data_IF_803380917533
#
_entry.id   IF_803380917533
#
_cell.length_a   1.000
_cell.length_b   1.000
_cell.length_c   1.000
_cell.angle_alpha   90.00
_cell.angle_beta   90.00
_cell.angle_gamma   90.00
#
_symmetry.space_group_name_H-M   'P 1'
#
loop_
_entity.id
_entity.type
_entity.pdbx_description
1 polymer ?
#
# COMPACT_ATOMS: atom_id res chain seq x y z
N UNK A 1 -12.27 5.32 -16.93
CA UNK A 1 -13.31 4.20 -16.81
C UNK A 1 -12.76 3.60 -15.41
N UNK A 2 -14.30 3.22 -14.83
CA UNK A 2 -13.72 2.44 -13.65
C UNK A 2 -12.91 1.54 -13.15
N UNK A 3 -11.93 1.06 -12.78
CA UNK A 3 -11.06 -0.06 -12.07
C UNK A 3 -12.34 -1.00 -11.30
N UNK A 4 -13.19 -1.67 -11.81
CA UNK A 4 -13.96 -2.72 -10.45
C UNK A 4 -13.18 -3.74 -10.77
N UNK A 5 -12.39 -4.31 -9.47
CA UNK A 5 -12.28 -5.69 -8.94
C UNK A 5 -13.43 -6.31 -8.96
N UNK A 6 -13.95 -7.59 -9.42
CA UNK A 6 -14.85 -8.37 -9.03
C UNK A 6 -14.00 -9.87 -8.96
N UNK A 7 -13.88 -10.60 -7.03
CA UNK A 7 -13.12 -11.11 -6.47
C UNK A 7 -13.70 -12.80 -7.36
N UNK A 8 -13.33 -13.49 -7.66
CA UNK A 8 -13.63 -14.74 -8.46
C UNK A 8 -13.08 -16.10 -7.98
N UNK A 9 -13.90 -16.89 -7.62
CA UNK A 9 -13.39 -19.01 -7.54
C UNK A 9 -13.23 -19.58 -7.86
N UNK A 10 -13.91 -19.59 -9.37
CA UNK A 10 -14.23 -20.57 -10.45
C UNK A 10 -15.73 -20.66 -10.94
N UNK A 11 -16.39 -19.71 -10.41
CA UNK A 11 -17.70 -20.72 -10.21
C UNK A 11 -18.61 -19.90 -11.73
N UNK A 12 -19.15 -20.99 -12.04
CA UNK A 12 -19.69 -21.11 -13.48
C UNK A 12 -20.61 -19.67 -13.36
N UNK A 13 -21.78 -19.18 -12.65
CA UNK A 13 -22.86 -18.22 -12.86
C UNK A 13 -21.92 -16.60 -12.80
N UNK A 14 -20.83 -16.80 -12.18
CA UNK A 14 -20.40 -15.42 -11.79
C UNK A 14 -19.00 -15.42 -13.08
N UNK A 15 -18.41 -16.35 -13.75
CA UNK A 15 -17.89 -16.33 -15.30
C UNK A 15 -19.10 -16.06 -16.02
N UNK A 16 -20.15 -16.65 -16.08
CA UNK A 16 -21.15 -16.01 -17.33
C UNK A 16 -21.74 -14.42 -17.16
N UNK A 17 -22.01 -14.31 -16.17
CA UNK A 17 -21.98 -12.44 -16.22
C UNK A 17 -21.35 -11.68 -16.09
N UNK A 18 -19.83 -12.48 -15.36
CA UNK A 18 -18.68 -11.14 -16.33
C UNK A 18 -18.66 -11.24 -17.65
N UNK A 19 -18.98 -12.50 -18.35
CA UNK A 19 -18.34 -12.08 -19.95
C UNK A 19 -19.87 -11.93 -20.81
N UNK A 20 -20.69 -11.73 -19.93
CA UNK A 20 -21.95 -10.94 -20.45
C UNK A 20 -21.26 -9.68 -21.63
N UNK A 21 -21.88 -9.76 -22.58
CA UNK A 21 -21.62 -8.65 -23.54
C UNK A 21 -22.14 -6.95 -22.74
N UNK A 22 -23.36 -7.03 -22.22
CA UNK A 22 -23.73 -5.90 -21.19
C UNK A 22 -22.72 -5.20 -20.36
N UNK A 23 -21.89 -6.97 -19.90
CA UNK A 23 -21.01 -5.88 -18.37
C UNK A 23 -19.47 -6.23 -19.40
N UNK A 24 -19.14 -6.52 -20.40
CA UNK A 24 -18.11 -6.67 -21.07
C UNK A 24 -16.87 -5.54 -20.90
N UNK A 25 -15.88 -5.30 -20.37
CA UNK A 25 -14.94 -4.27 -20.10
C UNK A 25 -15.06 -3.41 -18.45
N UNK A 26 -16.23 -3.88 -18.27
CA UNK A 26 -16.81 -2.90 -17.06
C UNK A 26 -16.05 -3.84 -15.78
N UNK A 27 -15.93 -4.50 -15.92
CA UNK A 27 -14.94 -6.06 -14.72
C UNK A 27 -13.66 -6.58 -14.57
N UNK A 28 -12.72 -6.50 -13.83
CA UNK A 28 -11.51 -7.06 -13.41
C UNK A 28 -11.89 -7.82 -12.83
N UNK A 29 -11.69 -9.42 -13.52
CA UNK A 29 -12.02 -10.36 -12.52
C UNK A 29 -10.36 -10.95 -12.04
N UNK A 30 -10.77 -10.84 -10.62
CA UNK A 30 -9.73 -11.24 -10.08
C UNK A 30 -10.10 -13.11 -9.41
N UNK A 31 -9.30 -13.84 -9.63
CA UNK A 31 -8.83 -15.30 -8.65
C UNK A 31 -8.72 -14.81 -7.56
N UNK A 32 -9.62 -15.63 -6.32
CA UNK A 32 -9.22 -15.42 -5.07
C UNK A 32 -8.07 -15.52 -4.52
N UNK A 33 -7.58 -16.71 -5.30
CA UNK A 33 -5.82 -17.30 -4.94
C UNK A 33 -4.81 -16.15 -5.19
N UNK A 34 -5.14 -15.50 -6.25
CA UNK A 34 -4.44 -14.69 -6.54
C UNK A 34 -4.40 -13.10 -6.15
N UNK A 35 -5.30 -13.02 -5.21
CA UNK A 35 -5.63 -11.96 -4.48
C UNK A 35 -4.40 -11.55 -3.65
N UNK A 36 -3.71 -12.44 -2.65
CA UNK A 36 -2.30 -11.86 -2.15
C UNK A 36 -1.49 -11.02 -3.44
N UNK A 37 -1.39 -11.32 -4.55
CA UNK A 37 -0.45 -10.75 -5.59
C UNK A 37 -0.50 -9.40 -5.59
N UNK A 38 -1.75 -9.10 -6.11
CA UNK A 38 -2.27 -8.01 -6.99
C UNK A 38 -2.74 -6.82 -5.63
N UNK A 39 -1.90 -5.49 -6.70
CA UNK A 39 -1.54 -4.16 -5.85
C UNK A 39 -3.48 -3.60 -6.10
N UNK A 40 -4.28 -4.03 -4.74
CA UNK A 40 -5.11 -3.19 -5.15
C UNK A 40 -5.68 -1.95 -4.96
N UNK A 41 -4.45 -0.90 -4.68
CA UNK A 41 -4.94 0.16 -4.70
C UNK A 41 -4.65 0.93 -5.85
N UNK A 42 -4.77 0.20 -7.19
CA UNK A 42 -5.05 0.45 -8.64
C UNK A 42 -6.83 -0.03 -8.97
N UNK A 43 -7.59 -0.31 -7.96
CA UNK A 43 -8.63 -0.02 -7.71
C UNK A 43 -9.52 1.00 -7.46
N UNK A 44 -10.62 0.97 -7.80
CA UNK A 44 -11.37 2.21 -7.23
C UNK A 44 -12.54 1.34 -6.00
N UNK A 45 -13.51 0.00 -6.66
CA UNK A 45 -14.35 -0.75 -6.13
C UNK A 45 -13.42 -2.01 -6.04
N UNK A 46 -14.01 -3.16 -4.87
CA UNK A 46 -14.03 -4.28 -5.11
C UNK A 46 -15.13 -5.25 -5.23
N UNK A 47 -15.80 -5.92 -5.83
CA UNK A 47 -16.77 -6.87 -5.59
C UNK A 47 -16.64 -8.04 -5.15
N UNK A 48 -17.39 -8.37 -4.11
CA UNK A 48 -17.15 -9.84 -3.76
C UNK A 48 -18.60 -10.54 -3.71
N UNK A 49 -19.17 -11.31 -4.69
CA UNK A 49 -20.09 -11.76 -5.02
C UNK A 49 -20.34 -13.24 -4.46
N UNK A 50 -21.57 -13.54 -4.28
CA UNK A 50 -22.07 -14.93 -3.31
C UNK A 50 -20.54 -16.08 -3.79
N UNK A 51 -20.57 -17.01 -3.26
CA UNK A 51 -19.73 -18.29 -3.67
C UNK A 51 -18.31 -18.01 -4.04
N UNK A 52 -17.55 -17.06 -3.47
CA UNK A 52 -16.33 -16.63 -3.13
C UNK A 52 -15.65 -17.48 -2.18
N UNK A 53 -14.45 -18.12 -2.23
CA UNK A 53 -13.80 -19.11 -1.10
C UNK A 53 -13.84 -18.22 0.11
N UNK A 54 -14.71 -18.31 1.35
CA UNK A 54 -14.73 -17.64 2.21
C UNK A 54 -13.35 -18.10 3.61
N UNK A 55 -12.43 -19.68 3.25
CA UNK A 55 -11.57 -19.47 3.94
C UNK A 55 -10.04 -18.82 3.04
N UNK A 56 -10.24 -18.72 1.68
CA UNK A 56 -9.09 -17.69 1.57
C UNK A 56 -9.62 -16.65 1.64
N UNK A 57 -10.50 -15.91 1.73
CA UNK A 57 -11.38 -14.28 2.14
C UNK A 57 -10.20 -14.14 3.81
N UNK A 58 -11.14 -15.25 4.02
CA UNK A 58 -10.47 -14.76 5.41
C UNK A 58 -8.54 -15.21 6.15
N UNK A 59 -7.79 -16.21 5.04
CA UNK A 59 -6.71 -16.12 5.34
C UNK A 59 -6.10 -14.61 4.15
N UNK A 60 -7.06 -13.55 3.67
CA UNK A 60 -6.29 -12.66 2.53
C UNK A 60 -7.27 -11.34 3.40
N UNK A 61 -7.68 -11.68 4.64
CA UNK A 61 -8.38 -10.56 5.26
C UNK A 61 -7.92 -9.16 5.52
N UNK A 62 -6.19 -9.41 5.14
CA UNK A 62 -5.35 -8.35 5.59
C UNK A 62 -5.31 -7.37 4.20
N UNK A 63 -5.19 -8.17 3.35
CA UNK A 63 -5.40 -7.32 2.15
C UNK A 63 -6.69 -6.91 2.01
N UNK A 64 -7.84 -6.95 2.37
CA UNK A 64 -8.67 -6.33 2.27
C UNK A 64 -8.88 -5.10 3.18
N UNK A 65 -8.57 -5.21 4.11
CA UNK A 65 -8.03 -4.15 5.52
C UNK A 65 -7.14 -3.20 4.93
N UNK A 66 -6.35 -3.63 4.14
CA UNK A 66 -5.11 -2.46 3.42
C UNK A 66 -5.89 -1.69 2.10
N UNK A 67 -6.59 -2.31 1.93
CA UNK A 67 -7.52 -1.83 0.41
C UNK A 67 -8.71 -1.11 0.91
N UNK A 68 -8.99 -0.80 2.56
CA UNK A 68 -9.96 -0.19 3.12
C UNK A 68 -9.24 1.24 4.25
N UNK A 69 -7.95 0.92 4.29
CA UNK A 69 -7.29 1.91 4.44
C UNK A 69 -7.15 2.90 3.47
N UNK A 70 -7.07 2.28 2.43
CA UNK A 70 -6.36 3.42 1.42
C UNK A 70 -8.32 3.27 1.20
N UNK A 71 -8.46 4.55 1.21
CA UNK A 71 -10.18 4.98 0.80
C UNK A 71 -10.19 4.00 -0.54
N UNK A 72 -11.19 3.59 -0.40
CA UNK A 72 -11.80 2.40 -1.50
C UNK A 72 -13.11 1.59 -1.25
N UNK A 73 -13.84 1.23 -1.64
CA UNK A 73 -15.54 0.74 -1.74
C UNK A 73 -15.13 -1.12 -2.21
N UNK A 74 -15.84 -1.29 -1.39
CA UNK A 74 -15.79 -2.87 -0.79
C UNK A 74 -16.97 -3.29 -0.65
N UNK A 75 -17.78 -3.98 -1.78
CA UNK A 75 -18.91 -4.51 -2.17
C UNK A 75 -19.35 -6.12 -2.06
N UNK A 76 -19.74 -6.27 -0.66
CA UNK A 76 -19.69 -7.32 -0.39
C UNK A 76 -21.38 -7.99 -0.79
N UNK A 77 -21.54 -9.28 -1.78
CA UNK A 77 -22.95 -10.04 -1.89
C UNK A 77 -23.01 -10.67 -2.20
N UNK A 78 -23.44 -11.64 -0.64
CA UNK A 78 -23.68 -12.93 -0.58
C UNK A 78 -23.48 -13.49 1.01
N UNK A 79 -22.27 -14.37 0.96
CA UNK A 79 -21.81 -15.31 2.19
C UNK A 79 -20.87 -14.61 2.90
N UNK A 80 -21.67 -14.54 3.98
CA UNK A 80 -20.64 -14.18 5.02
C UNK A 80 -20.29 -14.98 6.37
N UNK A 81 -19.26 -15.70 6.05
CA UNK A 81 -18.24 -16.39 7.20
C UNK A 81 -17.19 -16.23 7.14
N UNK A 82 -16.55 -16.73 8.62
CA UNK A 82 -15.01 -16.34 8.73
C UNK A 82 -14.47 -15.32 9.08
N UNK A 83 -15.41 -14.41 9.49
CA UNK A 83 -14.90 -12.86 9.90
C UNK A 83 -13.77 -12.33 9.16
N UNK A 84 -13.61 -12.03 8.16
CA UNK A 84 -12.79 -11.51 7.57
C UNK A 84 -13.03 -9.88 6.67
N UNK A 85 -14.71 -9.00 6.66
CA UNK A 85 -14.88 -8.07 7.02
C UNK A 85 -15.00 -7.42 7.71
N UNK A 86 -14.08 -6.49 7.60
CA UNK A 86 -14.21 -5.46 9.04
C UNK A 86 -14.75 -4.82 9.64
N UNK A 87 -15.24 -4.88 10.73
CA UNK A 87 -16.46 -4.65 12.15
C UNK A 87 -17.97 -4.97 11.59
N UNK A 88 -17.80 -6.22 10.71
CA UNK A 88 -19.01 -6.98 10.59
C UNK A 88 -19.72 -8.78 11.61
N UNK A 89 -20.23 -8.81 11.74
CA UNK A 89 -20.37 -10.14 12.62
C UNK A 89 -21.46 -10.75 11.86
N UNK A 90 -21.75 -11.95 11.58
CA UNK A 90 -22.45 -12.37 11.41
C UNK A 90 -23.72 -12.64 12.17
N UNK A 91 -25.01 -12.31 11.96
CA UNK A 91 -26.13 -12.04 12.92
C UNK A 91 -26.99 -13.78 13.29
N UNK A 92 -26.41 -14.63 11.94
CA UNK A 92 -27.12 -16.19 12.29
C UNK A 92 -28.51 -16.17 11.12
N UNK A 93 -29.26 -17.58 11.23
CA UNK A 93 -30.12 -17.38 10.06
C UNK A 93 -31.82 -17.18 11.35
N UNK A 94 -32.46 -16.54 10.54
CA UNK A 94 -33.90 -16.64 11.46
C UNK A 94 -34.81 -16.78 9.81
N UNK A 95 -36.31 -17.38 10.57
CA UNK A 95 -37.12 -17.46 9.18
C UNK A 95 -37.22 -16.12 8.76
N UNK A 96 -37.26 -14.92 9.39
CA UNK A 96 -37.77 -13.89 8.50
C UNK A 96 -36.62 -13.15 7.35
N UNK A 97 -35.57 -13.78 7.35
CA UNK A 97 -34.67 -13.67 6.62
C UNK A 97 -35.00 -14.29 5.26
N UNK A 98 -35.75 -15.01 5.19
CA UNK A 98 -36.62 -15.86 3.92
C UNK A 98 -38.10 -14.51 3.45
N UNK A 99 -38.65 -14.08 4.22
CA UNK A 99 -39.53 -13.31 4.19
C UNK A 99 -39.23 -11.88 3.44
N UNK A 100 -40.47 -11.26 3.06
CA UNK A 100 -40.39 -9.98 2.11
C UNK A 100 -39.66 -8.94 2.76
N UNK A 101 -38.44 -8.58 2.29
CA UNK A 101 -37.45 -7.37 2.98
C UNK A 101 -37.93 -6.49 3.31
N UNK A 102 -37.63 -5.38 3.91
CA UNK A 102 -37.86 -3.81 3.78
C UNK A 102 -36.85 -2.89 3.94
N UNK A 103 -37.25 -2.55 2.69
CA UNK A 103 -36.38 -1.52 2.50
C UNK A 103 -36.42 0.16 3.52
N UNK A 104 -35.33 0.45 4.03
CA UNK A 104 -35.61 1.34 5.80
C UNK A 104 -35.30 2.57 5.25
N UNK A 105 -34.50 2.96 4.19
CA UNK A 105 -33.79 3.87 3.49
C UNK A 105 -32.93 4.07 1.97
N UNK A 106 -32.93 5.31 1.26
CA UNK A 106 -33.09 5.63 0.12
C UNK A 106 -31.16 5.40 -0.20
N UNK A 107 -30.66 4.60 -1.63
CA UNK A 107 -29.60 4.68 -1.23
C UNK A 107 -29.35 4.13 -2.87
N UNK A 108 -28.74 4.79 -4.10
CA UNK A 108 -28.17 4.82 -5.37
C UNK A 108 -28.67 3.42 -5.89
N UNK A 109 -27.67 2.65 -5.14
CA UNK A 109 -27.81 0.67 -5.72
C UNK A 109 -29.10 0.15 -5.26
N UNK A 110 -30.18 1.09 -5.14
CA UNK A 110 -31.59 0.37 -4.45
C UNK A 110 -32.45 1.47 -5.03
N UNK A 111 -32.24 2.57 -6.32
CA UNK A 111 -33.16 2.55 -7.23
C UNK A 111 -33.76 2.41 -7.85
N UNK A 112 -35.35 2.48 -7.96
CA UNK A 112 -36.23 1.47 -8.67
C UNK A 112 -35.99 -0.11 -8.60
N UNK A 113 -35.40 -0.36 -7.40
CA UNK A 113 -35.55 -1.80 -6.98
C UNK A 113 -36.56 -2.00 -5.89
N UNK A 114 -37.77 -3.30 -5.79
CA UNK A 114 -38.34 -3.47 -5.00
C UNK A 114 -38.37 -4.30 -4.22
N UNK A 115 -38.90 -4.82 -3.11
CA UNK A 115 -39.19 -5.49 -2.50
C UNK A 115 -38.93 -7.26 -2.77
N UNK A 116 -39.66 -7.66 -3.94
CA UNK A 116 -39.89 -8.63 -4.71
C UNK A 116 -38.36 -8.73 -5.63
N UNK A 117 -37.78 -7.99 -5.98
CA UNK A 117 -36.44 -7.82 -7.20
C UNK A 117 -35.16 -8.42 -6.16
N UNK A 118 -35.65 -8.60 -5.16
CA UNK A 118 -34.46 -8.72 -4.03
C UNK A 118 -34.78 -10.28 -3.22
N UNK A 119 -35.84 -10.51 -3.37
CA UNK A 119 -36.42 -11.83 -3.12
C UNK A 119 -36.38 -12.95 -4.03
N UNK A 120 -35.55 -13.55 -4.52
CA UNK A 120 -35.49 -14.12 -6.12
C UNK A 120 -35.90 -15.49 -5.51
N UNK A 121 -36.00 -16.05 -5.05
CA UNK A 121 -36.32 -17.69 -4.60
C UNK A 121 -37.76 -17.80 -3.73
N UNK A 122 -39.20 -17.37 -3.90
CA UNK A 122 -40.54 -17.33 -3.20
C UNK A 122 -40.68 -18.66 -3.00
N UNK A 123 -40.76 -19.24 -1.83
CA UNK A 123 -41.42 -20.37 -1.56
C UNK A 123 -40.42 -21.87 -1.24
N UNK A 124 -39.51 -21.47 -1.44
CA UNK A 124 -37.99 -22.25 -0.94
C UNK A 124 -37.47 -21.53 0.17
N UNK A 125 -37.47 -22.09 1.02
CA UNK A 125 -36.67 -21.34 1.96
C UNK A 125 -35.07 -21.99 1.90
N UNK A 126 -33.97 -21.07 2.57
CA UNK A 126 -32.78 -21.20 2.98
C UNK A 126 -31.99 -21.55 1.92
N UNK A 127 -32.58 -21.34 0.24
CA UNK A 127 -31.30 -21.59 -0.92
C UNK A 127 -30.65 -20.09 -1.21
N UNK A 128 -30.87 -19.17 -1.35
CA UNK A 128 -30.47 -17.51 -1.25
C UNK A 128 -30.60 -16.82 -0.35
N UNK A 129 -31.45 -16.99 1.00
CA UNK A 129 -30.75 -16.68 2.72
C UNK A 129 -29.61 -16.83 3.36
N UNK A 130 -28.50 -16.21 3.35
CA UNK A 130 -27.44 -16.50 4.38
C UNK A 130 -27.64 -16.01 5.44
N UNK A 131 -28.51 -15.38 5.98
CA UNK A 131 -29.32 -14.74 7.35
C UNK A 131 -29.01 -13.42 7.18
N UNK A 132 -28.62 -12.86 8.23
CA UNK A 132 -28.60 -11.34 8.82
C UNK A 132 -27.10 -10.80 9.18
N UNK A 133 -27.19 -9.83 8.65
CA UNK A 133 -25.63 -9.00 9.23
C UNK A 133 -25.84 -8.40 10.71
N UNK A 134 -24.64 -8.35 11.71
CA UNK A 134 -24.71 -7.28 12.77
C UNK A 134 -23.59 -6.54 12.19
N UNK A 135 -23.81 -5.04 11.93
CA UNK A 135 -23.08 -3.94 11.27
C UNK A 135 -22.53 -4.06 12.29
N UNK A 136 -21.22 -2.92 11.89
CA UNK A 136 -20.32 -1.83 13.11
C UNK A 136 -21.38 -0.55 13.55
N UNK A 137 -21.04 0.10 14.80
CA UNK A 137 -21.49 1.00 15.23
C UNK A 137 -21.27 2.50 14.07
N UNK A 138 -22.44 2.70 13.86
CA UNK A 138 -22.97 4.16 13.18
C UNK A 138 -22.86 3.67 11.62
N UNK A 139 -22.98 2.04 11.39
CA UNK A 139 -23.66 2.13 9.88
C UNK A 139 -24.85 2.32 9.40
N UNK A 140 -25.05 2.59 8.13
CA UNK A 140 -26.33 2.86 7.68
C UNK A 140 -27.53 1.87 7.29
N UNK A 141 -27.90 1.02 8.11
CA UNK A 141 -28.95 -0.46 7.94
C UNK A 141 -29.66 0.40 6.39
N UNK A 142 -29.55 -0.38 5.05
CA UNK A 142 -30.36 0.19 4.19
C UNK A 142 -31.98 -1.22 3.84
N UNK A 143 -31.50 -2.46 4.20
CA UNK A 143 -32.60 -3.42 4.06
C UNK A 143 -32.60 -4.21 5.61
N UNK A 144 -33.88 -4.64 5.86
CA UNK A 144 -33.70 -5.22 6.60
C UNK A 144 -35.01 -6.49 7.12
N UNK A 145 -35.13 -7.52 7.21
CA UNK A 145 -35.95 -7.83 7.84
C UNK A 145 -37.45 -7.86 8.21
N UNK A 146 -38.36 -8.54 8.50
CA UNK A 146 -39.40 -8.28 8.80
C UNK A 146 -39.30 -7.87 10.85
N UNK A 147 -38.12 -9.16 11.30
CA UNK A 147 -38.32 -8.48 12.85
C UNK A 147 -37.28 -7.26 13.07
N UNK A 148 -36.73 -7.06 12.36
CA UNK A 148 -35.66 -5.94 12.03
C UNK A 148 -34.08 -5.67 12.14
N UNK A 149 -33.59 -7.49 11.48
CA UNK A 149 -32.21 -7.37 11.72
C UNK A 149 -31.95 -6.56 10.46
N UNK A 150 -30.54 -6.55 10.30
CA UNK A 150 -30.01 -5.58 8.93
C UNK A 150 -30.03 -6.88 7.99
N UNK A 151 -30.05 -6.83 6.56
CA UNK A 151 -29.99 -7.64 5.47
C UNK A 151 -28.66 -6.66 4.55
N UNK A 152 -29.28 -5.69 4.10
CA UNK A 152 -28.25 -4.94 3.63
C UNK A 152 -27.81 -3.42 4.54
N UNK A 153 -26.58 -3.31 4.93
CA UNK A 153 -25.94 -1.74 5.35
C UNK A 153 -25.11 -0.96 4.41
N UNK A 154 -25.17 0.29 4.28
CA UNK A 154 -23.33 0.80 4.29
C UNK A 154 -22.74 1.20 5.20
N UNK A 155 -21.19 1.09 5.52
CA UNK A 155 -20.83 1.73 6.41
C UNK A 155 -19.25 2.82 5.97
N UNK A 156 -19.25 4.09 6.04
CA UNK A 156 -18.29 4.34 5.49
C UNK A 156 -18.04 5.42 6.83
N UNK A 157 -17.55 4.73 7.97
CA UNK A 157 -17.11 5.22 9.32
C UNK A 157 -15.95 4.30 10.24
N UNK A 158 -16.17 2.71 9.94
CA UNK A 158 -15.39 2.15 10.55
C UNK A 158 -14.14 2.00 10.16
N UNK A 159 -14.06 2.11 8.65
CA UNK A 159 -12.85 2.30 8.12
C UNK A 159 -12.92 3.86 7.08
N UNK A 160 -11.50 4.17 6.06
CA UNK A 160 -10.86 5.16 5.54
C UNK A 160 -11.86 5.05 4.54
N UNK A 161 -12.21 3.34 4.10
CA UNK A 161 -12.88 3.34 2.67
C UNK A 161 -14.55 3.47 2.98
N UNK A 162 -15.60 2.37 2.00
CA UNK A 162 -16.92 3.01 2.11
C UNK A 162 -17.24 1.15 1.85
N UNK A 163 -17.79 0.82 2.92
CA UNK A 163 -18.38 -0.71 2.51
C UNK A 163 -20.00 -1.29 2.17
N UNK A 164 -20.45 -1.37 1.50
CA UNK A 164 -21.32 -2.15 0.81
C UNK A 164 -21.97 -3.50 1.22
N UNK A 165 -22.53 -3.61 2.51
CA UNK A 165 -22.80 -5.35 2.63
C UNK A 165 -23.99 -5.63 2.59
N UNK A 166 -23.94 -7.04 2.46
CA UNK A 166 -25.37 -7.56 1.96
C UNK A 166 -25.35 -9.10 2.31
N UNK A 167 -25.67 -9.86 2.85
CA UNK A 167 -26.13 -11.54 3.05
C UNK A 167 -27.37 -11.73 2.42
N UNK A 168 -27.79 -11.32 1.24
CA UNK A 168 -28.78 -12.26 0.69
C UNK A 168 -28.85 -11.46 -0.58
N UNK A 169 -27.81 -11.03 -1.43
CA UNK A 169 -27.50 -9.81 -2.92
C UNK A 169 -26.72 -11.06 -4.03
N UNK A 170 -27.71 -12.26 -3.93
CA UNK A 170 -27.49 -13.12 -5.19
C UNK A 170 -27.55 -12.35 -6.59
N UNK A 171 -26.73 -11.15 -7.00
CA UNK A 171 -26.78 -10.79 -8.31
C UNK A 171 -26.01 -11.19 -9.17
N UNK A 172 -25.15 -11.96 -8.97
CA UNK A 172 -24.39 -12.20 -10.37
C UNK A 172 -24.98 -13.69 -10.48
N UNK A 173 -25.33 -14.36 -9.65
CA UNK A 173 -26.77 -15.74 -9.79
C UNK A 173 -27.62 -15.31 -11.08
N UNK A 174 -28.52 -14.46 -10.30
CA UNK A 174 -29.55 -14.22 -11.16
C UNK A 174 -29.54 -13.06 -12.10
N UNK A 175 -28.32 -12.22 -12.15
CA UNK A 175 -28.03 -12.32 -13.78
C UNK A 175 -28.07 -13.20 -14.87
N UNK A 176 -27.31 -13.94 -14.41
CA UNK A 176 -26.99 -15.36 -15.38
C UNK A 176 -28.52 -15.89 -15.65
N UNK A 177 -29.42 -15.79 -14.56
CA UNK A 177 -30.69 -16.28 -14.60
C UNK A 177 -31.66 -15.32 -15.67
N UNK A 178 -30.99 -14.62 -16.43
CA UNK A 178 -31.44 -13.47 -16.68
C UNK A 178 -33.29 -12.72 -15.95
N UNK A 179 -32.58 -12.56 -14.45
CA UNK A 179 -33.25 -11.64 -13.52
C UNK A 179 -33.56 -10.15 -13.84
N UNK A 180 -34.26 -9.57 -14.33
CA UNK A 180 -34.78 -7.68 -14.54
C UNK A 180 -34.37 -6.92 -13.17
N UNK A 181 -34.25 -7.07 -12.26
CA UNK A 181 -33.90 -6.82 -10.78
C UNK A 181 -32.65 -6.87 -10.50
N UNK A 182 -31.94 -8.32 -10.73
CA UNK A 182 -30.75 -7.88 -10.22
C UNK A 182 -29.93 -7.29 -11.55
N UNK A 183 -30.30 -7.47 -12.93
CA UNK A 183 -29.54 -6.67 -13.83
C UNK A 183 -29.46 -5.31 -13.46
N UNK A 184 -30.65 -5.28 -12.84
CA UNK A 184 -30.88 -2.99 -12.55
C UNK A 184 -30.00 -3.07 -11.15
N UNK A 185 -29.97 -3.71 -10.39
CA UNK A 185 -29.23 -3.79 -9.10
C UNK A 185 -27.67 -3.82 -9.70
N UNK A 186 -27.11 -4.54 -10.52
CA UNK A 186 -26.03 -4.90 -10.82
C UNK A 186 -25.65 -3.54 -11.43
N UNK A 187 -26.23 -3.13 -12.11
CA UNK A 187 -26.43 -1.45 -13.18
C UNK A 187 -26.11 0.12 -11.66
N UNK A 188 -27.02 -0.04 -11.23
CA UNK A 188 -27.39 0.90 -10.15
C UNK A 188 -25.40 0.66 -9.09
N UNK A 189 -25.36 -0.53 -9.12
CA UNK A 189 -23.76 -0.61 -8.40
C UNK A 189 -23.30 0.39 -9.53
N UNK A 190 -22.35 -0.24 -10.69
CA UNK A 190 -21.52 0.51 -11.70
C UNK A 190 -21.73 1.77 -11.34
N UNK A 191 -23.07 2.30 -11.54
CA UNK A 191 -23.29 3.48 -12.06
C UNK A 191 -22.98 4.20 -10.69
N UNK A 192 -23.01 3.65 -9.54
CA UNK A 192 -23.01 4.38 -8.38
C UNK A 192 -21.45 4.29 -7.85
N UNK A 193 -20.69 2.93 -8.01
CA UNK A 193 -19.02 3.06 -7.93
C UNK A 193 -18.90 4.64 -8.82
N UNK A 194 -19.05 4.55 -10.68
CA UNK A 194 -18.54 5.81 -11.23
C UNK A 194 -18.43 7.52 -10.32
N UNK A 195 -20.12 7.49 -9.73
CA UNK A 195 -20.10 8.44 -8.91
C UNK A 195 -19.02 8.70 -7.42
N UNK A 196 -19.16 8.05 -7.20
CA UNK A 196 -18.27 7.41 -5.54
C UNK A 196 -16.30 7.61 -5.91
N UNK A 197 -16.32 6.98 -7.12
CA UNK A 197 -14.62 6.17 -7.34
C UNK A 197 -13.86 7.76 -7.37
N UNK A 198 -14.10 9.11 -8.10
CA UNK A 198 -13.77 10.29 -8.56
C UNK A 198 -13.77 10.75 -7.17
N UNK A 199 -14.52 11.11 -6.01
CA UNK A 199 -14.38 11.87 -4.24
C UNK A 199 -13.29 10.58 -3.61
N UNK A 200 -13.37 8.88 -4.40
CA UNK A 200 -12.58 8.36 -3.22
C UNK A 200 -11.08 8.55 -4.15
N UNK A 201 -10.91 8.10 -4.93
CA UNK A 201 -9.26 9.18 -5.24
C UNK A 201 -9.02 10.29 -4.88
N UNK A 202 -9.69 11.32 -4.94
CA UNK A 202 -9.55 12.56 -4.09
C UNK A 202 -8.93 12.16 -2.99
N UNK A 203 -9.86 11.66 -2.04
CA UNK A 203 -9.55 11.19 -0.48
C UNK A 203 -7.89 10.47 -0.36
N UNK A 204 -7.30 9.51 -1.58
CA UNK A 204 -6.25 8.59 -1.28
C UNK A 204 -5.25 10.05 -1.62
N UNK A 205 -4.26 10.21 -0.34
CA UNK A 205 -3.15 11.08 0.22
C UNK A 205 -1.95 10.10 -0.71
N UNK A 206 -1.79 11.15 -2.11
CA UNK A 206 -0.73 11.01 -2.84
C UNK A 206 0.66 10.97 -1.85
N UNK A 207 1.57 9.89 -1.23
CA UNK A 207 2.38 10.42 -0.83
C UNK A 207 3.75 9.82 -1.96
N UNK A 208 4.67 11.56 -2.19
CA UNK A 208 5.50 11.29 -3.42
C UNK A 208 6.82 10.26 -3.05
N UNK A 209 6.89 10.45 -1.39
CA UNK A 209 7.48 9.63 -1.00
C UNK A 209 7.50 8.17 -0.67
N UNK A 210 8.03 7.41 -1.09
CA UNK A 210 7.76 5.73 -0.47
C UNK A 210 8.53 5.57 0.38
N UNK A 211 8.88 4.73 1.73
CA UNK A 211 9.89 4.46 2.00
C UNK A 211 9.93 3.15 2.97
N UNK A 212 11.03 2.32 2.02
CA UNK A 212 11.14 0.79 2.50
C UNK A 212 11.55 0.36 4.05
N UNK A 213 9.91 -0.28 4.51
CA UNK A 213 9.61 -0.29 6.05
C UNK A 213 10.34 -1.45 6.41
N UNK A 214 11.25 -2.21 6.98
CA UNK A 214 11.70 -3.50 7.35
C UNK A 214 11.14 -4.06 8.50
N UNK A 215 10.05 -3.39 9.50
CA UNK A 215 9.77 -3.48 10.75
C UNK A 215 10.45 -2.98 11.72
N UNK A 216 10.84 -2.09 11.94
CA UNK A 216 11.63 -1.33 12.78
C UNK A 216 11.80 -0.29 13.53
N UNK A 217 11.27 -0.17 14.96
CA UNK A 217 10.31 0.53 15.38
C UNK A 217 11.63 2.18 15.29
N UNK A 218 12.01 2.11 15.56
CA UNK A 218 13.25 3.72 14.94
C UNK A 218 12.82 4.35 13.61
N UNK A 219 13.09 3.28 12.67
CA UNK A 219 12.63 3.69 11.10
C UNK A 219 10.88 3.94 11.90
N UNK A 220 10.22 3.02 12.27
CA UNK A 220 8.51 3.78 12.69
C UNK A 220 8.21 4.78 12.72
N UNK A 221 9.38 5.19 14.37
CA UNK A 221 8.88 6.53 15.07
C UNK A 221 9.85 7.86 14.43
N UNK A 222 10.64 7.57 13.17
CA UNK A 222 11.16 8.56 12.46
C UNK A 222 9.94 8.88 11.72
N UNK A 223 9.32 8.33 10.82
CA UNK A 223 8.69 8.40 9.84
C UNK A 223 7.50 8.43 9.58
N UNK A 224 6.95 8.03 11.00
CA UNK A 224 5.53 8.76 11.17
C UNK A 224 5.28 9.83 11.61
N UNK A 225 6.75 10.57 11.83
CA UNK A 225 6.45 12.72 12.87
C UNK A 225 5.38 12.95 11.75
N UNK A 226 5.17 13.97 12.71
CA UNK A 226 4.16 15.15 11.70
C UNK A 226 4.99 15.58 10.64
N UNK A 227 5.85 15.79 10.46
CA UNK A 227 6.97 16.55 9.12
C UNK A 227 7.53 15.54 8.22
N UNK A 228 6.53 14.41 7.91
CA UNK A 228 7.42 13.51 6.78
C UNK A 228 5.72 13.33 6.75
N UNK A 229 4.89 13.96 6.71
CA UNK A 229 3.26 13.03 6.25
C UNK A 229 3.10 12.99 4.71
N UNK A 230 4.22 13.77 3.37
CA UNK A 230 4.12 13.25 2.47
C UNK A 230 5.15 11.77 2.13
N UNK A 231 5.58 10.87 3.58
CA UNK A 231 5.67 9.69 3.21
C UNK A 231 4.52 9.24 3.61
N UNK A 232 5.09 8.07 2.51
CA UNK A 232 4.46 6.12 3.35
C UNK A 232 5.59 5.16 3.66
N UNK A 233 5.20 4.73 4.14
CA UNK A 233 5.70 3.51 4.85
C UNK A 233 5.33 2.24 4.28
N UNK A 234 6.52 1.84 3.46
CA UNK A 234 6.19 0.41 2.34
C UNK A 234 6.53 -0.71 3.21
N UNK A 235 5.76 -1.58 3.64
CA UNK A 235 6.46 -2.52 4.29
C UNK A 235 7.00 -3.83 3.40
N UNK A 236 8.31 -3.93 3.69
CA UNK A 236 9.12 -4.38 2.73
C UNK A 236 8.59 -6.16 1.92
N UNK A 237 7.66 -6.76 2.96
CA UNK A 237 6.91 -8.05 2.53
C UNK A 237 6.18 -7.66 1.42
N UNK A 238 5.42 -6.60 1.28
CA UNK A 238 4.93 -6.33 0.20
C UNK A 238 5.52 -5.59 -0.89
N UNK A 239 7.07 -5.09 -1.10
CA UNK A 239 7.42 -4.97 -1.70
C UNK A 239 7.23 -5.69 -3.43
N UNK A 240 7.25 -7.16 -2.98
CA UNK A 240 6.78 -7.73 -4.49
C UNK A 240 5.48 -7.32 -5.33
N UNK A 241 4.39 -6.78 -4.80
CA UNK A 241 2.85 -6.24 -4.97
C UNK A 241 3.21 -4.67 -5.23
N UNK A 242 3.78 -3.98 -4.57
CA UNK A 242 3.53 -2.51 -4.75
C UNK A 242 3.82 -2.14 -6.51
N UNK A 243 2.98 -0.98 -6.52
CA UNK A 243 3.42 -0.65 -7.85
C UNK A 243 4.21 0.89 -7.14
N UNK A 244 5.77 1.00 -6.93
CA UNK A 244 7.13 1.86 -7.38
C UNK A 244 6.47 3.35 -8.09
N UNK A 245 6.30 2.89 -9.15
CA UNK A 245 5.96 4.34 -9.88
C UNK A 245 4.53 5.09 -9.53
N UNK A 246 3.81 4.97 -8.29
CA UNK A 246 3.20 5.71 -7.71
C UNK A 246 4.10 6.86 -6.90
N UNK A 247 5.09 6.44 -6.48
CA UNK A 247 5.97 7.63 -5.90
C UNK A 247 7.41 8.17 -6.68
N UNK A 248 7.43 9.06 -6.33
CA UNK A 248 8.86 10.21 -6.96
C UNK A 248 10.25 9.77 -6.79
N UNK A 249 9.80 9.44 -5.64
CA UNK A 249 11.50 8.48 -4.73
C UNK A 249 11.17 7.72 -3.78
N UNK A 250 11.96 6.65 -3.75
CA UNK A 250 11.86 5.80 -2.34
C UNK A 250 13.44 6.02 -1.91
N UNK A 251 13.01 5.82 -0.43
CA UNK A 251 13.99 5.69 0.44
C UNK A 251 14.36 4.35 0.96
N UNK A 252 15.38 4.01 0.97
CA UNK A 252 15.89 2.72 1.80
C UNK A 252 16.71 2.91 2.75
N UNK A 253 15.87 3.06 4.05
CA UNK A 253 16.60 3.41 5.35
C UNK A 253 17.53 1.85 5.55
N UNK A 254 18.91 2.22 6.11
CA UNK A 254 19.92 1.32 7.05
C UNK A 254 19.10 0.47 7.26
N UNK A 255 19.52 -0.60 7.57
CA UNK A 255 18.86 -2.26 8.20
C UNK A 255 17.96 -2.64 7.44
N UNK A 256 17.98 -2.32 6.15
CA UNK A 256 16.42 -2.50 5.16
C UNK A 256 17.11 -4.29 4.96
N UNK A 257 15.55 -4.91 4.80
CA UNK A 257 16.10 -6.90 4.14
C UNK A 257 16.35 -6.90 3.37
N UNK A 258 17.89 -7.15 3.01
CA UNK A 258 18.31 -6.83 2.22
C UNK A 258 18.29 -8.15 1.19
N UNK A 259 17.85 -9.45 2.09
CA UNK A 259 17.29 -10.45 0.82
C UNK A 259 16.11 -10.02 -0.09
N UNK A 260 14.83 -9.09 1.07
CA UNK A 260 13.53 -9.02 -0.28
C UNK A 260 14.06 -8.07 -0.83
N UNK A 261 15.58 -7.14 -0.63
CA UNK A 261 15.35 -5.84 -1.88
C UNK A 261 16.49 -6.60 -2.61
N UNK A 262 17.05 -8.12 -2.55
CA UNK A 262 17.81 -8.52 -3.70
C UNK A 262 17.34 -9.49 -4.49
N UNK A 263 15.48 -10.02 -3.76
CA UNK A 263 14.58 -10.41 -4.47
C UNK A 263 13.85 -9.77 -5.54
N UNK A 264 13.82 -8.14 -5.29
CA UNK A 264 12.97 -7.73 -5.97
C UNK A 264 13.89 -6.44 -6.62
N UNK A 265 15.36 -7.00 -6.94
CA UNK A 265 16.08 -6.17 -7.68
C UNK A 265 15.62 -5.57 -8.67
N UNK A 266 15.00 -6.20 -10.07
CA UNK A 266 14.69 -6.19 -11.19
C UNK A 266 13.45 -5.41 -10.99
N UNK A 267 12.72 -4.90 -9.79
CA UNK A 267 11.62 -4.32 -9.42
C UNK A 267 12.27 -2.65 -9.05
N UNK A 268 13.28 -2.89 -8.22
CA UNK A 268 14.03 -1.71 -8.30
C UNK A 268 14.87 -0.82 -9.38
N UNK A 269 15.44 -1.58 -10.75
CA UNK A 269 15.71 -1.44 -11.64
C UNK A 269 15.19 -1.08 -12.47
N UNK A 270 13.67 -1.21 -12.37
CA UNK A 270 13.04 -0.79 -14.17
C UNK A 270 12.50 0.95 -12.72
N UNK A 271 11.73 0.81 -12.03
CA UNK A 271 11.57 2.21 -11.08
C UNK A 271 13.29 3.09 -11.40
N UNK A 272 14.31 2.93 -11.19
CA UNK A 272 14.89 3.54 -11.81
C UNK A 272 15.03 4.02 -13.64
N UNK A 273 15.12 2.60 -14.63
CA UNK A 273 14.61 2.78 -15.47
C UNK A 273 13.74 3.59 -16.19
N UNK A 274 12.58 3.97 -15.09
CA UNK A 274 11.41 4.44 -15.50
C UNK A 274 11.17 6.20 -15.23
N UNK A 275 12.77 6.64 -14.66
CA UNK A 275 12.86 7.89 -14.25
C UNK A 275 12.87 8.23 -12.61
N UNK A 276 12.61 7.35 -11.91
CA UNK A 276 12.41 7.41 -10.03
C UNK A 276 13.80 7.99 -9.92
N UNK A 277 13.85 8.08 -9.04
CA UNK A 277 14.56 8.55 -7.28
C UNK A 277 14.74 7.24 -6.55
N UNK A 278 16.15 6.93 -5.94
CA UNK A 278 15.73 6.19 -5.04
C UNK A 278 17.41 6.57 -4.16
N UNK A 279 16.78 6.88 -2.85
CA UNK A 279 17.96 7.24 -2.09
C UNK A 279 18.14 6.43 -0.70
N UNK A 280 19.44 6.20 -0.85
CA UNK A 280 19.59 4.90 -0.06
C UNK A 280 20.71 4.82 1.43
N UNK A 281 20.67 4.34 2.33
CA UNK A 281 21.24 4.52 3.49
C UNK A 281 22.29 3.57 3.81
N UNK A 282 23.11 3.84 4.61
CA UNK A 282 23.39 2.50 5.21
C UNK A 282 24.23 1.28 3.86
N UNK A 283 24.44 0.58 4.92
CA UNK A 283 25.26 -0.73 4.39
C UNK A 283 24.65 -1.18 2.97
N UNK A 284 25.51 -2.10 2.14
CA UNK A 284 24.57 -2.61 0.71
C UNK A 284 25.44 -4.21 0.55
N UNK A 285 24.77 -5.06 1.67
CA UNK A 285 25.21 -6.39 2.08
C UNK A 285 24.87 -7.47 0.38
N UNK A 286 23.73 -6.86 -0.05
CA UNK A 286 23.65 -8.14 -1.26
C UNK A 286 23.80 -7.13 -2.67
N UNK A 287 23.63 -7.64 -3.63
CA UNK A 287 24.00 -7.17 -4.84
C UNK A 287 22.60 -6.66 -5.51
N UNK A 288 21.84 -6.16 -4.52
CA UNK A 288 20.32 -5.44 -5.66
C UNK A 288 20.09 -4.40 -5.89
N UNK A 289 21.20 -3.59 -6.09
CA UNK A 289 21.48 -2.55 -7.09
C UNK A 289 22.77 -2.37 -7.64
N UNK A 290 22.54 -2.87 -9.15
CA UNK A 290 23.73 -2.46 -9.59
C UNK A 290 24.55 -1.31 -9.69
N UNK A 291 26.14 -1.09 -9.83
CA UNK A 291 26.79 -0.23 -9.35
C UNK A 291 27.03 0.52 -8.01
N UNK A 292 26.43 -0.17 -6.74
CA UNK A 292 26.23 0.22 -5.94
C UNK A 292 27.56 -1.17 -5.22
N UNK A 293 28.52 -0.70 -5.42
CA UNK A 293 29.49 -2.06 -5.12
C UNK A 293 30.19 -1.63 -3.68
N UNK A 294 29.42 -2.32 -2.86
CA UNK A 294 30.13 -1.85 -1.17
C UNK A 294 31.45 -2.36 -0.75
N UNK A 295 32.28 -1.80 -0.18
CA UNK A 295 33.58 -2.46 0.65
C UNK A 295 32.91 -2.40 1.74
N UNK A 296 32.75 -3.78 2.11
CA UNK A 296 32.65 -3.82 4.16
C UNK A 296 34.34 -3.96 4.81
N UNK A 297 34.65 -4.06 3.97
CA UNK A 297 36.81 -3.93 4.60
C UNK A 297 37.34 -2.76 5.34
N UNK A 298 36.53 -1.69 4.93
CA UNK A 298 36.48 -0.24 5.51
C UNK A 298 35.35 0.19 6.78
N UNK A 299 34.76 -0.42 7.04
CA UNK A 299 33.66 0.32 8.12
C UNK A 299 34.27 0.69 9.27
N UNK A 300 33.98 1.89 9.21
CA UNK A 300 34.17 2.95 10.83
C UNK A 300 33.21 2.53 11.89
N UNK A 301 32.74 1.42 12.13
CA UNK A 301 32.06 0.79 12.95
C UNK A 301 32.59 0.13 13.88
N UNK A 302 32.12 0.98 15.43
CA UNK A 302 32.70 0.04 16.27
C UNK A 302 31.73 -0.65 17.17
N UNK A 303 31.70 -2.17 16.76
CA UNK A 303 31.10 -3.30 17.64
C UNK A 303 31.97 -3.62 18.74
N UNK A 304 30.92 -4.18 20.10
CA UNK A 304 31.69 -3.97 21.03
C UNK A 304 33.04 -5.59 21.16
N UNK A 305 33.06 -6.21 20.16
CA UNK A 305 34.23 -7.47 20.04
C UNK A 305 35.57 -7.75 20.19
N UNK A 306 35.52 -5.82 19.89
CA UNK A 306 37.04 -5.41 20.16
C UNK A 306 37.03 -4.77 21.22
N UNK A 307 37.63 -4.56 22.72
CA UNK A 307 37.73 -3.94 23.85
C UNK A 307 38.39 -2.90 23.45
N UNK A 308 39.51 -2.57 22.85
CA UNK A 308 40.58 -1.75 22.24
C UNK A 308 40.36 -1.17 21.31
N UNK A 309 38.88 -1.18 20.34
CA UNK A 309 38.27 -0.42 19.25
C UNK A 309 36.57 -0.11 19.85
N UNK A 310 36.54 -0.14 20.84
CA UNK A 310 35.41 0.17 21.27
C UNK A 310 35.19 1.94 21.18
N UNK A 311 34.17 2.21 20.82
CA UNK A 311 33.61 3.45 21.05
C UNK A 311 33.51 4.87 21.95
N UNK A 312 34.78 5.42 21.83
CA UNK A 312 34.98 6.06 23.10
C UNK A 312 34.14 7.84 23.33
N UNK A 313 33.09 7.81 23.83
CA UNK A 313 32.03 8.83 23.79
C UNK A 313 33.13 10.36 23.88
N UNK A 314 32.83 11.15 23.25
CA UNK A 314 33.80 12.37 22.61
C UNK A 314 35.23 12.10 21.28
N UNK A 315 35.54 11.30 20.88
CA UNK A 315 36.34 10.53 20.05
C UNK A 315 35.87 10.84 18.45
N UNK A 316 35.87 11.73 17.69
CA UNK A 316 35.38 11.71 16.67
C UNK A 316 36.52 10.61 15.66
N UNK A 317 36.31 9.65 14.99
CA UNK A 317 37.28 8.89 14.08
C UNK A 317 36.71 9.31 12.81
N UNK A 318 36.10 10.41 12.72
CA UNK A 318 35.79 10.99 10.91
C UNK A 318 36.83 11.94 10.34
N UNK A 319 37.99 12.24 10.95
CA UNK A 319 38.69 13.54 11.17
C UNK A 319 39.33 13.58 9.62
N UNK A 320 39.21 12.89 8.19
CA UNK A 320 39.41 12.88 7.00
C UNK A 320 38.23 12.80 5.83
N UNK A 321 37.41 13.35 6.05
CA UNK A 321 36.39 13.56 5.39
C UNK A 321 36.07 14.74 4.09
N UNK A 322 35.90 14.79 3.02
CA UNK A 322 36.10 15.59 2.30
C UNK A 322 34.91 15.30 1.06
N UNK A 323 34.45 16.87 1.52
CA UNK A 323 33.16 17.39 0.27
C UNK A 323 33.87 17.49 -1.08
N UNK A 324 33.62 16.74 -2.30
CA UNK A 324 34.24 16.90 -3.42
C UNK A 324 33.53 17.67 -3.95
N UNK A 325 31.87 17.86 -4.26
CA UNK A 325 31.42 18.82 -4.81
C UNK A 325 30.28 19.76 -3.47
N UNK A 326 31.22 20.82 -3.39
CA UNK A 326 30.93 21.65 -2.20
C UNK A 326 29.07 22.34 -2.98
N UNK A 327 29.25 22.47 -4.19
CA UNK A 327 28.39 23.14 -4.76
C UNK A 327 26.44 22.85 -4.92
N UNK A 328 27.14 21.15 -4.53
CA UNK A 328 25.84 20.31 -4.48
C UNK A 328 24.62 20.53 -4.05
N UNK A 329 23.31 20.87 -4.04
CA UNK A 329 22.06 21.08 -3.01
C UNK A 329 22.27 19.95 -2.14
N UNK A 330 22.44 18.93 -1.56
CA UNK A 330 22.93 18.06 -0.30
C UNK A 330 23.56 18.43 0.85
N UNK A 331 24.40 19.67 0.07
CA UNK A 331 25.19 20.35 1.35
C UNK A 331 25.16 21.85 1.22
N UNK A 332 23.79 21.99 0.93
CA UNK A 332 23.45 23.45 1.07
C UNK A 332 22.97 23.55 2.67
N UNK A 333 23.84 24.28 3.21
CA UNK A 333 23.72 25.03 4.78
C UNK A 333 24.54 23.82 5.55
N UNK A 334 25.40 23.25 4.93
CA UNK A 334 25.92 22.22 6.17
C UNK A 334 27.73 22.19 5.47
N UNK A 335 27.72 22.18 7.11
CA UNK A 335 29.31 22.48 6.89
C UNK A 335 30.18 20.80 7.32
N UNK A 336 31.46 20.58 7.28
CA UNK A 336 31.94 19.36 7.03
C UNK A 336 31.68 18.53 9.26
N UNK A 337 31.44 19.96 10.43
CA UNK A 337 30.77 19.47 11.22
C UNK A 337 29.54 18.43 11.35
N UNK A 338 28.43 18.86 10.54
CA UNK A 338 27.52 18.52 10.07
C UNK A 338 27.75 16.97 9.64
N UNK A 339 28.57 16.74 9.12
CA UNK A 339 29.12 15.17 8.51
C UNK A 339 29.85 14.86 9.45
N UNK A 340 30.69 14.87 10.34
CA UNK A 340 31.82 13.94 11.60
C UNK A 340 31.16 13.23 12.08
N UNK A 341 30.45 11.86 11.71
CA UNK A 341 30.27 10.86 12.44
C UNK A 341 30.47 9.56 11.91
N UNK A 342 30.15 8.34 12.41
CA UNK A 342 30.45 7.10 11.98
C UNK A 342 29.91 6.71 10.61
N UNK A 343 30.79 6.03 9.71
CA UNK A 343 30.12 5.22 8.71
C UNK A 343 30.34 4.28 8.43
N UNK A 344 29.38 3.52 7.75
CA UNK A 344 29.09 1.93 7.52
C UNK A 344 29.83 1.58 6.09
N UNK A 345 30.96 1.76 6.15
CA UNK A 345 32.40 1.15 5.02
C UNK A 345 31.78 2.28 4.13
N UNK A 346 32.52 2.11 2.69
CA UNK A 346 32.95 2.88 1.68
C UNK A 346 32.02 2.37 0.07
N UNK A 347 31.56 2.83 -1.22
CA UNK A 347 31.55 2.75 -1.81
C UNK A 347 32.96 2.60 -2.84
N UNK A 348 32.89 1.57 -3.83
CA UNK A 348 33.43 1.58 -5.18
C UNK A 348 32.65 2.15 -6.37
N UNK A 349 33.12 3.38 -6.69
CA UNK A 349 32.54 4.30 -7.92
C UNK A 349 32.79 3.62 -8.77
N UNK A 350 31.85 3.60 -10.10
CA UNK A 350 31.91 2.98 -11.41
C UNK A 350 32.30 4.00 -11.83
N UNK A 351 32.97 3.84 -13.50
CA UNK A 351 32.48 4.61 -14.67
C UNK A 351 31.20 5.82 -14.60
N UNK A 352 31.20 7.32 -14.63
CA UNK A 352 29.91 7.96 -14.18
C UNK A 352 29.45 8.57 -13.52
N UNK A 353 29.66 7.23 -12.14
CA UNK A 353 29.41 7.86 -10.80
C UNK A 353 29.94 8.98 -10.09
N UNK A 354 29.56 9.96 -9.62
CA UNK A 354 30.04 11.01 -8.71
C UNK A 354 30.37 10.69 -7.61
N UNK A 355 31.38 11.12 -6.92
CA UNK A 355 31.51 11.16 -5.55
C UNK A 355 31.21 12.43 -4.64
N UNK A 356 30.38 12.57 -3.75
CA UNK A 356 29.76 13.77 -3.22
C UNK A 356 30.83 13.96 -1.80
N UNK A 357 30.69 12.70 -1.38
CA UNK A 357 31.70 12.76 -0.30
C UNK A 357 32.62 11.71 -0.05
N UNK A 358 33.73 11.87 0.34
CA UNK A 358 34.69 11.14 0.34
C UNK A 358 35.41 10.88 1.76
N UNK A 359 36.32 9.86 2.08
CA UNK A 359 37.24 9.50 3.01
C UNK A 359 38.22 9.72 2.98
N UNK A 360 39.39 9.78 3.87
CA UNK A 360 40.85 10.60 3.51
C UNK A 360 41.72 9.64 2.58
N UNK A 361 40.86 8.54 1.80
CA UNK A 361 41.45 7.85 1.43
C UNK A 361 40.86 7.76 -0.62
N UNK A 362 40.11 8.78 -0.25
CA UNK A 362 39.27 9.59 -1.71
C UNK A 362 38.15 8.19 -2.22
N UNK A 363 37.48 7.36 -0.78
CA UNK A 363 36.54 6.32 -1.52
C UNK A 363 35.71 7.17 -0.92
N UNK A 364 34.18 6.82 -1.78
CA UNK A 364 33.10 6.96 -1.67
C UNK A 364 32.27 6.86 -0.18
N UNK A 365 31.62 7.77 0.59
CA UNK A 365 30.98 7.81 1.53
C UNK A 365 29.65 7.96 0.83
N UNK A 366 28.92 9.26 0.26
CA UNK A 366 28.27 9.69 -0.47
C UNK A 366 28.67 9.41 -1.79
N UNK A 367 27.72 8.55 -2.75
CA UNK A 367 27.70 8.56 -4.18
C UNK A 367 26.35 8.95 -5.00
N UNK A 368 26.35 9.45 -5.87
CA UNK A 368 25.55 9.86 -6.70
C UNK A 368 25.75 9.12 -8.38
N UNK A 369 24.59 8.69 -8.72
CA UNK A 369 24.22 8.02 -9.90
C UNK A 369 23.17 8.47 -10.84
N UNK A 370 23.18 9.03 -11.45
CA UNK A 370 22.77 10.07 -12.92
C UNK A 370 22.94 9.26 -14.31
N UNK A 371 23.85 8.77 -14.15
CA UNK A 371 24.52 8.12 -15.92
C UNK A 371 24.37 6.91 -15.84
N UNK A 372 23.66 6.29 -15.03
CA UNK A 372 23.37 5.02 -15.50
C UNK A 372 22.09 4.13 -15.74
N UNK A 373 20.59 4.88 -15.13
CA UNK A 373 19.41 5.05 -15.43
C UNK A 373 19.17 6.35 -15.60
N UNK A 374 17.69 6.28 -16.37
CA UNK A 374 17.03 7.27 -16.83
C UNK A 374 16.71 8.55 -15.45
N UNK A 375 16.45 7.53 -14.19
CA UNK A 375 16.58 8.10 -12.96
C UNK A 375 17.82 8.22 -12.13
N UNK A 376 17.73 8.39 -11.00
CA UNK A 376 18.37 8.95 -10.00
C UNK A 376 18.85 8.16 -8.84
N UNK A 377 20.04 7.65 -8.61
CA UNK A 377 20.80 7.32 -7.12
C UNK A 377 21.23 8.06 -6.50
N UNK A 378 21.00 8.26 -5.15
CA UNK A 378 21.80 8.65 -4.00
C UNK A 378 22.02 7.93 -3.33
N UNK A 379 23.04 7.34 -2.89
CA UNK A 379 23.68 6.09 -1.80
C UNK A 379 24.69 6.83 -0.99
N UNK A 380 24.52 6.72 0.37
CA UNK A 380 24.98 7.17 1.51
C UNK A 380 25.64 5.73 2.45
N UNK A 381 26.61 5.64 2.69
CA UNK A 381 27.04 4.88 4.06
C UNK A 381 27.17 5.59 5.15
N UNK A 382 26.29 6.67 5.37
CA UNK A 382 26.02 7.45 6.83
C UNK A 382 24.87 6.74 6.94
N UNK A 383 23.78 6.99 8.27
CA UNK A 383 22.67 6.01 8.53
C UNK A 383 21.90 7.12 9.82
N UNK A 384 21.65 8.35 9.11
CA UNK A 384 21.80 9.91 9.89
C UNK A 384 20.01 9.68 10.49
N UNK A 385 19.22 8.94 9.91
CA UNK A 385 17.77 8.35 10.10
C UNK A 385 17.73 7.33 10.98
N UNK A 386 18.68 6.44 11.31
CA UNK A 386 18.94 5.26 12.78
C UNK A 386 18.78 6.45 13.97
N UNK A 387 19.92 7.29 13.92
CA UNK A 387 20.32 7.84 14.86
C UNK A 387 18.93 8.82 15.59
N UNK A 388 18.35 9.46 14.25
CA UNK A 388 17.11 10.10 14.22
C UNK A 388 16.15 9.47 15.20
N UNK A 389 15.65 8.01 14.70
CA UNK A 389 14.74 7.21 14.94
C UNK A 389 14.90 6.66 16.46
N UNK A 390 16.18 6.64 16.89
CA UNK A 390 16.07 6.13 18.28
C UNK A 390 16.30 7.73 19.22
N UNK A 391 16.44 8.54 18.54
CA UNK A 391 16.48 9.98 18.85
C UNK A 391 17.79 10.31 20.04
N UNK A 392 18.95 9.61 19.82
CA UNK A 392 20.03 9.65 20.78
C UNK A 392 21.13 10.67 20.54
N UNK A 393 20.92 10.97 18.83
CA UNK A 393 22.20 11.56 18.21
C UNK A 393 21.83 12.97 17.72
N UNK A 394 21.65 13.97 18.24
CA UNK A 394 21.49 14.75 17.48
C UNK A 394 22.37 15.95 16.25
N UNK A 395 23.58 15.28 16.22
CA UNK A 395 24.61 15.73 15.15
C UNK A 395 23.92 15.45 14.03
N UNK A 396 23.46 14.48 13.62
CA UNK A 396 22.85 13.82 12.57
C UNK A 396 21.67 14.44 11.92
N UNK A 397 20.97 14.81 12.76
CA UNK A 397 19.71 15.50 12.18
C UNK A 397 19.42 16.83 11.15
N UNK A 398 20.77 17.49 10.95
CA UNK A 398 20.72 18.52 10.18
C UNK A 398 20.84 18.15 8.66
N UNK A 399 22.05 17.23 8.91
CA UNK A 399 22.06 16.02 7.18
C UNK A 399 20.69 15.37 7.44
N UNK A 400 20.25 14.80 7.74
CA UNK A 400 18.90 13.98 7.67
C UNK A 400 17.89 15.25 6.60
N UNK A 401 17.78 16.34 7.78
CA UNK A 401 16.94 16.99 7.04
C UNK A 401 16.88 17.78 6.00
N UNK A 402 18.59 17.64 5.61
CA UNK A 402 18.98 18.49 4.09
C UNK A 402 19.09 17.03 3.40
N UNK A 403 18.92 15.81 3.74
CA UNK A 403 18.49 14.60 2.37
C UNK A 403 16.82 14.80 2.48
N UNK A 404 16.29 15.08 3.48
CA UNK A 404 14.62 15.15 2.82
C UNK A 404 14.38 16.25 2.48
N UNK A 405 15.33 17.56 2.40
CA UNK A 405 14.83 18.94 1.89
C UNK A 405 15.48 18.30 0.50
N UNK A 406 16.36 17.97 -0.31
CA UNK A 406 17.30 17.40 -1.19
C UNK A 406 16.08 16.24 -1.97
N UNK A 407 15.29 15.40 -1.27
CA UNK A 407 14.45 14.88 -1.72
C UNK A 407 12.99 15.19 -2.09
N UNK A 408 12.95 16.34 -1.63
CA UNK A 408 11.94 16.93 -1.92
C UNK A 408 11.91 18.51 -2.97
N UNK A 409 13.26 18.51 -3.29
CA UNK A 409 13.65 19.70 -4.38
C UNK A 409 13.45 18.72 -5.66
N UNK A 410 13.81 17.51 -5.66
CA UNK A 410 14.09 16.46 -6.96
C UNK A 410 12.20 15.86 -7.08
N UNK A 411 11.64 16.16 -6.14
CA UNK A 411 10.18 15.75 -6.19
C UNK A 411 9.79 16.74 -7.15
N UNK A 412 9.98 18.26 -6.51
CA UNK A 412 9.65 19.32 -7.36
C UNK A 412 9.82 20.08 -8.40
N UNK A 413 11.09 19.28 -9.09
CA UNK A 413 12.03 19.79 -10.19
C UNK A 413 11.15 18.46 -11.33
N UNK A 414 10.40 17.60 -10.83
CA UNK A 414 9.09 16.76 -11.62
C UNK A 414 8.42 17.92 -11.85
N UNK A 415 7.46 18.72 -13.12
CA UNK A 415 6.50 19.06 -13.20
C UNK A 415 5.47 17.90 -13.53
N UNK A 416 4.57 18.01 -13.67
CA UNK A 416 3.18 17.02 -13.87
C UNK A 416 3.48 16.40 -14.58
N UNK A 417 3.28 15.15 -14.51
CA UNK A 417 2.39 14.35 -16.15
C UNK A 417 1.27 15.06 -16.18
#
# INVERSE_FOLDING_TARGET
MNKIGVLYSGISFQHQTLNDPQYRGQFIPINIYDLPEIDLSLYDAIIVPRSVDQVALRDYKRVIEEFLDLPGILIVLGDYNGGWLPGCQPGGFTREDDEPLIKVEEHPILKDIESEDLHWHKGINGLCSHGHLVPPAGAKTLIRNQRGDTILYEDRSSTKGIIIAGSQFDIFCHCFSRDEGAARALRNIITWVGEEAPLIREKRKQHPIGVIYSGLHFHYNLFTRPEYEDMELLYIRRLPRLDLNRYRLIIIPRESNQEMLYAQREKLIRYLEAGGTILSFGEVILPWMPGLIWNKDLPQVCYPKDADKAYKPGEVYTDNLLIEKPEHSLFEGLSMEDLKWHYHGVFAPQPGQEILLSNGQGKAVILLDEASFKGRLLATTLDPEEHAGFGEVKITERFLARCMAWAREIIAEGSPV
#
